data_IF_802200296609
#
_entry.id   IF_802200296609
#
_cell.length_a   1.000
_cell.length_b   1.000
_cell.length_c   1.000
_cell.angle_alpha   90.00
_cell.angle_beta   90.00
_cell.angle_gamma   90.00
#
_symmetry.space_group_name_H-M   'P 1'
#
loop_
_entity.id
_entity.type
_entity.pdbx_description
1 polymer ?
#
# COMPACT_ATOMS: atom_id res chain seq x y z
N UNK A 1 -18.32 6.18 8.29
CA UNK A 1 -17.13 6.59 9.26
C UNK A 1 -16.79 8.08 8.64
N UNK A 2 -17.78 9.06 9.30
CA UNK A 2 -17.85 10.34 8.12
C UNK A 2 -16.14 11.24 8.93
N UNK A 3 -15.56 10.66 10.00
CA UNK A 3 -14.24 11.98 10.39
C UNK A 3 -13.32 10.96 10.83
N UNK A 4 -12.94 9.84 9.93
CA UNK A 4 -11.80 9.12 9.61
C UNK A 4 -10.93 9.45 8.27
N UNK A 5 -10.00 9.43 8.89
CA UNK A 5 -8.74 8.87 7.54
C UNK A 5 -7.98 8.27 7.81
N UNK A 6 -7.38 7.41 6.21
CA UNK A 6 -6.42 6.70 6.14
C UNK A 6 -5.14 7.36 5.71
N UNK A 7 -4.31 7.00 6.57
CA UNK A 7 -2.99 7.91 5.81
C UNK A 7 -2.26 6.86 5.28
N UNK A 8 -1.28 6.09 4.07
CA UNK A 8 -0.51 5.09 3.42
C UNK A 8 0.99 5.99 3.06
N UNK A 9 2.37 5.17 3.79
CA UNK A 9 3.47 5.22 3.38
C UNK A 9 4.33 6.07 4.48
N UNK A 10 3.58 6.76 5.39
CA UNK A 10 4.34 7.02 6.53
C UNK A 10 5.32 5.79 7.15
N UNK A 11 6.47 6.20 7.70
CA UNK A 11 7.11 4.89 8.08
C UNK A 11 6.87 4.59 9.60
N UNK A 12 7.22 2.93 9.69
CA UNK A 12 7.08 2.97 11.40
C UNK A 12 8.30 2.64 12.04
N UNK A 13 7.87 3.26 13.18
CA UNK A 13 9.08 2.80 14.46
C UNK A 13 8.77 2.34 15.56
N UNK A 14 9.49 1.25 16.02
CA UNK A 14 8.72 0.71 17.35
C UNK A 14 8.69 1.80 18.43
N UNK A 15 7.77 1.16 19.17
CA UNK A 15 6.80 1.91 20.40
C UNK A 15 7.08 3.43 19.59
N UNK A 16 6.33 4.18 18.12
CA UNK A 16 5.67 5.36 18.23
C UNK A 16 5.17 5.65 18.70
N UNK A 17 4.58 6.96 18.97
CA UNK A 17 3.91 7.97 19.09
C UNK A 17 3.02 8.41 18.05
N UNK A 18 1.90 7.33 17.52
CA UNK A 18 1.31 7.71 16.07
C UNK A 18 0.48 9.18 15.89
N UNK A 19 0.07 9.61 17.27
CA UNK A 19 -0.45 11.47 17.01
C UNK A 19 1.08 11.94 16.50
N UNK A 20 2.23 12.33 17.37
CA UNK A 20 3.14 12.92 16.94
C UNK A 20 3.65 12.58 15.74
N UNK A 21 4.07 11.79 15.35
CA UNK A 21 4.09 11.14 14.15
C UNK A 21 3.52 12.07 12.33
N UNK A 22 1.51 11.55 13.08
CA UNK A 22 1.03 12.14 12.46
C UNK A 22 0.51 13.81 12.21
N UNK A 23 0.84 14.47 13.43
CA UNK A 23 1.21 15.38 13.14
C UNK A 23 1.97 16.60 13.08
N UNK A 24 3.19 15.65 13.24
CA UNK A 24 4.67 16.49 12.25
C UNK A 24 4.33 16.11 11.01
N UNK A 25 4.34 14.73 10.31
CA UNK A 25 2.85 14.78 8.73
C UNK A 25 2.92 16.04 7.99
N UNK A 26 1.47 16.22 9.04
CA UNK A 26 0.44 17.59 9.08
C UNK A 26 1.34 18.53 8.45
N UNK A 27 2.06 18.65 9.50
CA UNK A 27 2.94 20.29 9.19
C UNK A 27 3.71 20.37 8.41
N UNK A 28 4.56 19.01 7.83
CA UNK A 28 5.82 19.57 7.00
C UNK A 28 5.32 18.51 5.62
N UNK A 29 4.33 17.86 5.29
CA UNK A 29 3.90 17.33 3.62
C UNK A 29 2.76 18.31 3.22
N UNK A 30 1.92 18.87 4.71
CA UNK A 30 0.41 19.28 3.81
C UNK A 30 0.70 21.21 4.27
N UNK A 31 1.38 21.32 4.74
CA UNK A 31 1.79 22.74 5.38
C UNK A 31 0.20 23.78 5.80
N UNK A 32 0.29 22.93 7.11
CA UNK A 32 -0.94 22.75 7.74
C UNK A 32 -0.78 22.78 9.08
N UNK A 33 -0.45 24.18 9.93
CA UNK A 33 0.33 25.10 11.00
C UNK A 33 -0.62 24.80 12.26
N UNK A 34 -2.08 24.69 11.71
CA UNK A 34 -3.45 24.17 12.62
C UNK A 34 -3.13 23.43 13.83
N UNK A 35 -3.48 23.30 14.72
CA UNK A 35 -3.36 22.33 15.98
C UNK A 35 -4.76 21.34 15.56
N UNK A 36 -4.24 19.93 15.10
CA UNK A 36 -4.83 19.17 14.65
C UNK A 36 -5.14 18.15 16.10
N UNK A 37 -6.66 18.34 15.97
CA UNK A 37 -6.82 17.27 17.03
C UNK A 37 -7.73 16.39 16.82
N UNK A 38 -6.95 15.06 17.44
CA UNK A 38 -7.27 13.67 17.46
C UNK A 38 -8.30 12.99 18.13
N UNK A 39 -9.17 11.89 17.67
CA UNK A 39 -10.08 11.02 19.37
C UNK A 39 -9.06 10.32 19.30
N UNK A 40 -8.42 9.73 18.21
CA UNK A 40 -8.08 8.57 18.51
C UNK A 40 -7.04 8.46 17.10
N UNK A 41 -5.80 7.76 17.49
CA UNK A 41 -4.87 7.40 15.85
C UNK A 41 -4.05 6.24 16.62
N UNK A 42 -3.68 4.96 15.50
CA UNK A 42 -3.49 4.04 15.79
C UNK A 42 -2.84 3.18 14.27
N UNK A 43 -1.99 2.35 13.75
CA UNK A 43 -1.65 1.44 12.85
C UNK A 43 -2.88 0.46 12.67
N UNK A 44 -3.35 0.53 11.49
CA UNK A 44 -3.99 -0.87 10.60
C UNK A 44 -3.16 -2.43 10.52
N UNK A 45 -3.65 -2.74 11.21
CA UNK A 45 -3.08 -4.51 10.96
C UNK A 45 -1.99 -4.84 12.06
N UNK A 46 -1.57 -6.16 11.95
CA UNK A 46 -0.59 -6.85 13.12
C UNK A 46 0.38 -6.06 12.53
N UNK A 47 1.63 -5.69 12.92
CA UNK A 47 3.10 -5.26 12.95
C UNK A 47 3.09 -6.69 11.55
N UNK A 48 4.10 -6.45 10.55
CA UNK A 48 4.64 -7.05 10.06
C UNK A 48 6.20 -7.10 9.94
N UNK A 49 6.62 -8.48 10.89
CA UNK A 49 8.00 -9.13 10.57
C UNK A 49 8.46 -9.22 9.56
N UNK A 50 9.70 -8.62 9.60
CA UNK A 50 10.93 -8.65 8.58
C UNK A 50 11.66 -9.72 7.47
N UNK A 51 10.33 -10.81 8.23
CA UNK A 51 10.97 -12.41 7.95
C UNK A 51 11.06 -12.61 5.99
N UNK A 52 10.56 -11.79 5.27
CA UNK A 52 10.38 -11.84 4.04
C UNK A 52 11.93 -11.04 3.15
N UNK A 53 12.53 -12.43 3.44
CA UNK A 53 13.80 -12.11 2.65
C UNK A 53 13.97 -11.58 1.08
N UNK A 54 13.14 -10.58 0.47
CA UNK A 54 13.99 -9.89 -0.21
C UNK A 54 12.83 -8.40 -0.08
N UNK A 55 11.73 -8.15 0.53
CA UNK A 55 11.17 -6.86 0.34
C UNK A 55 11.15 -6.20 1.81
N UNK A 56 11.23 -5.10 1.88
CA UNK A 56 11.30 -4.45 3.03
C UNK A 56 9.74 -3.98 3.09
N UNK A 57 8.95 -4.31 4.30
CA UNK A 57 7.94 -4.25 4.92
C UNK A 57 7.67 -2.92 4.15
N UNK A 58 6.09 -3.01 3.76
CA UNK A 58 5.59 -1.99 4.18
C UNK A 58 4.75 -1.37 4.99
N UNK A 59 5.31 -0.08 5.75
CA UNK A 59 4.50 0.55 6.22
C UNK A 59 2.90 0.68 6.53
N UNK A 60 2.47 0.23 7.43
CA UNK A 60 1.31 0.07 8.02
C UNK A 60 0.33 1.33 7.72
N UNK A 61 -0.55 1.40 7.43
CA UNK A 61 -1.39 2.58 7.31
C UNK A 61 -2.01 3.34 8.41
N UNK A 62 -2.22 4.34 8.96
CA UNK A 62 -2.14 4.94 9.81
C UNK A 62 -3.77 5.45 9.71
N UNK A 63 -4.31 4.73 10.51
CA UNK A 63 -6.44 5.25 10.99
C UNK A 63 -5.87 6.51 12.07
N UNK A 64 -6.77 7.82 11.73
CA UNK A 64 -7.13 8.79 12.36
C UNK A 64 -8.52 9.42 12.48
N UNK A 65 -9.21 9.45 13.54
CA UNK A 65 -10.35 9.62 13.68
C UNK A 65 -10.14 11.59 14.28
N UNK A 66 -10.86 12.21 13.50
CA UNK A 66 -10.80 13.73 13.86
C UNK A 66 -11.55 13.69 14.92
N UNK A 67 -11.92 15.03 15.46
CA UNK A 67 -12.65 15.66 16.44
C UNK A 67 -13.84 16.74 16.09
N UNK A 68 -13.08 17.17 14.63
CA UNK A 68 -13.77 18.13 13.60
C UNK A 68 -14.04 17.87 12.40
N UNK A 69 -14.71 17.53 11.96
CA UNK A 69 -15.32 17.08 10.48
C UNK A 69 -15.01 18.43 9.31
N UNK A 70 -14.45 19.62 9.87
CA UNK A 70 -13.76 20.48 8.74
C UNK A 70 -12.39 20.43 9.07
N UNK A 71 -11.76 20.10 10.09
CA UNK A 71 -10.09 19.67 10.23
C UNK A 71 -9.73 18.66 9.10
N UNK A 72 -10.54 17.46 9.33
CA UNK A 72 -10.75 16.31 8.37
C UNK A 72 -10.73 16.65 6.98
N UNK A 73 -11.67 17.42 6.81
CA UNK A 73 -12.06 17.76 5.02
C UNK A 73 -10.96 18.91 4.52
N UNK A 74 -10.49 19.88 5.39
CA UNK A 74 -9.41 20.79 5.00
C UNK A 74 -8.28 19.65 4.73
N UNK A 75 -7.68 18.66 5.68
CA UNK A 75 -6.50 17.53 5.47
C UNK A 75 -6.90 17.22 4.20
N UNK A 76 -8.35 16.04 3.64
CA UNK A 76 -8.57 15.42 2.53
C UNK A 76 -8.16 16.42 1.46
N UNK A 77 -8.77 17.91 1.23
CA UNK A 77 -8.32 18.62 0.54
C UNK A 77 -6.89 18.69 0.00
N UNK A 78 -6.22 18.63 0.82
CA UNK A 78 -4.57 19.11 0.41
C UNK A 78 -4.04 17.76 0.16
N UNK A 79 -4.66 16.71 0.06
CA UNK A 79 -4.32 15.77 -0.47
C UNK A 79 -3.44 15.88 -2.68
N UNK A 80 -3.25 16.56 -2.99
CA UNK A 80 -2.69 17.06 -4.30
C UNK A 80 -1.33 17.14 -3.65
N UNK A 81 -0.88 18.28 -2.81
CA UNK A 81 0.34 18.40 -2.17
C UNK A 81 1.08 17.15 -2.24
N UNK A 82 0.61 15.99 -2.03
CA UNK A 82 0.87 14.85 -2.10
C UNK A 82 1.49 13.94 -3.54
N UNK A 83 1.33 14.22 -4.51
CA UNK A 83 1.35 14.17 -5.55
C UNK A 83 2.48 14.00 -5.90
N UNK A 84 3.05 12.71 -6.39
CA UNK A 84 4.51 12.34 -6.37
C UNK A 84 5.55 12.30 -5.44
N UNK A 85 4.82 11.83 -4.41
CA UNK A 85 5.29 11.33 -3.18
C UNK A 85 4.67 10.13 -2.90
N UNK A 86 5.09 9.59 -2.31
CA UNK A 86 5.14 7.81 -1.84
C UNK A 86 3.54 7.82 -0.44
N UNK A 87 3.54 9.35 -0.26
CA UNK A 87 2.29 9.01 0.95
C UNK A 87 0.69 9.27 0.31
N UNK A 88 0.11 8.36 0.83
CA UNK A 88 -1.28 8.31 0.37
C UNK A 88 -2.49 8.82 1.56
N UNK A 89 -3.32 9.48 1.87
CA UNK A 89 -4.71 10.29 2.30
C UNK A 89 -5.51 9.64 1.58
N UNK A 90 -6.78 9.19 2.52
CA UNK A 90 -7.99 8.45 1.56
C UNK A 90 -8.94 8.60 2.64
N UNK A 91 -10.28 8.61 2.36
CA UNK A 91 -11.55 8.26 3.34
C UNK A 91 -11.74 7.17 3.90
N UNK A 92 -12.11 6.55 5.16
CA UNK A 92 -12.24 5.00 5.38
C UNK A 92 -13.41 4.87 5.21
N UNK A 93 -13.95 4.20 4.66
CA UNK A 93 -15.17 3.46 4.08
C UNK A 93 -15.22 2.24 4.68
N UNK A 94 -16.82 1.91 5.51
CA UNK A 94 -16.98 0.68 5.91
C UNK A 94 -16.60 -0.54 5.05
N UNK A 95 -16.83 -1.61 5.41
CA UNK A 95 -16.13 -2.50 4.71
C UNK A 95 -17.11 -3.26 3.88
N UNK A 96 -18.53 -3.20 3.84
CA UNK A 96 -19.39 -3.48 2.79
C UNK A 96 -18.76 -2.57 1.76
N UNK A 97 -18.62 -1.29 1.38
CA UNK A 97 -18.21 -0.41 0.73
C UNK A 97 -16.80 -0.92 -0.36
N UNK A 98 -16.40 -1.39 0.84
CA UNK A 98 -14.91 -1.75 0.55
C UNK A 98 -14.77 -3.22 -0.62
N UNK A 99 -15.32 -4.12 -0.08
CA UNK A 99 -16.00 -4.89 -0.78
C UNK A 99 -16.24 -5.02 -2.32
N UNK A 100 -17.37 -4.12 -2.26
CA UNK A 100 -18.09 -3.85 -3.62
C UNK A 100 -17.10 -3.20 -4.27
N UNK A 101 -16.13 -2.35 -3.61
CA UNK A 101 -15.06 -1.83 -4.90
C UNK A 101 -14.06 -2.76 -5.03
N UNK A 102 -13.80 -3.71 -4.03
CA UNK A 102 -13.05 -4.69 -4.41
C UNK A 102 -13.24 -5.76 -5.91
N UNK A 103 -14.45 -6.25 -5.37
CA UNK A 103 -15.61 -6.89 -6.94
C UNK A 103 -15.29 -6.07 -8.29
N UNK A 104 -15.55 -4.49 -7.85
CA UNK A 104 -15.81 -3.96 -9.41
C UNK A 104 -14.24 -3.62 -9.87
N UNK A 105 -12.92 -3.60 -9.46
CA UNK A 105 -11.66 -3.28 -9.40
C UNK A 105 -11.58 -3.99 -11.03
N UNK A 106 -11.79 -5.82 -11.02
CA UNK A 106 -11.30 -6.16 -12.66
C UNK A 106 -12.01 -5.42 -13.88
N UNK A 107 -12.87 -4.55 -13.53
CA UNK A 107 -13.64 -3.92 -14.72
C UNK A 107 -13.34 -2.44 -14.75
N UNK A 108 -12.67 -1.57 -13.33
CA UNK A 108 -12.11 -0.64 -13.04
C UNK A 108 -11.05 -0.80 -14.21
N UNK A 109 -9.87 -1.84 -13.75
CA UNK A 109 -8.93 -2.29 -14.32
C UNK A 109 -8.99 -1.64 -15.73
N UNK A 110 -9.82 -2.59 -16.26
CA UNK A 110 -9.82 -3.05 -18.14
C UNK A 110 -10.66 -1.78 -18.63
N UNK A 111 -11.67 -0.85 -18.07
CA UNK A 111 -11.64 0.42 -18.75
C UNK A 111 -11.10 1.26 -18.29
N UNK A 112 -9.68 1.38 -17.22
CA UNK A 112 -8.31 2.13 -17.30
C UNK A 112 -7.62 1.47 -18.39
N UNK A 113 -7.61 0.27 -18.52
CA UNK A 113 -6.42 -0.25 -19.42
C UNK A 113 -7.12 0.43 -21.10
N UNK A 114 -8.35 0.89 -21.46
CA UNK A 114 -9.37 1.38 -22.31
C UNK A 114 -9.03 2.68 -22.56
N UNK A 115 -8.61 3.53 -21.67
CA UNK A 115 -8.32 5.08 -21.37
C UNK A 115 -10.04 5.69 -21.46
N UNK A 116 -10.83 4.71 -20.88
CA UNK A 116 -11.93 5.38 -20.76
C UNK A 116 -12.16 6.30 -19.59
N UNK A 117 -13.19 6.72 -19.40
CA UNK A 117 -13.51 7.69 -18.29
C UNK A 117 -14.16 7.35 -17.20
N UNK A 118 -13.17 6.75 -15.87
CA UNK A 118 -14.30 5.74 -14.63
C UNK A 118 -13.81 7.11 -13.82
N UNK A 119 -15.11 6.85 -12.90
CA UNK A 119 -15.42 7.56 -11.60
C UNK A 119 -15.77 6.18 -10.47
N UNK A 120 -15.40 6.19 -9.14
CA UNK A 120 -15.88 5.87 -8.39
C UNK A 120 -16.57 6.94 -7.64
N UNK A 121 -17.51 6.60 -6.82
CA UNK A 121 -18.94 7.18 -5.82
C UNK A 121 -19.36 6.41 -5.40
N UNK A 122 -18.82 6.21 -3.81
CA UNK A 122 -18.85 5.29 -3.06
C UNK A 122 -18.76 3.80 -3.30
N UNK A 123 -19.80 3.04 -3.39
CA UNK A 123 -19.93 1.72 -3.64
C UNK A 123 -19.90 1.38 -5.39
N UNK A 124 -20.36 2.74 -6.08
CA UNK A 124 -20.65 2.86 -7.57
C UNK A 124 -19.54 2.52 -8.51
N UNK A 125 -18.99 1.80 -9.47
CA UNK A 125 -18.23 2.25 -10.44
C UNK A 125 -19.47 2.76 -11.84
N UNK A 126 -18.55 4.14 -12.13
CA UNK A 126 -19.23 4.28 -13.50
C UNK A 126 -18.00 4.74 -14.40
N UNK A 127 -18.34 4.24 -15.89
CA UNK A 127 -17.39 4.25 -16.84
C UNK A 127 -17.81 4.99 -18.16
N UNK A 128 -17.39 6.06 -18.45
CA UNK A 128 -18.20 6.77 -19.05
C UNK A 128 -19.93 7.20 -19.07
N UNK A 129 -19.64 7.59 -17.94
CA UNK A 129 -21.06 8.03 -17.53
C UNK A 129 -22.15 6.98 -17.08
N UNK A 130 -21.91 5.37 -17.52
CA UNK A 130 -22.67 4.34 -17.10
C UNK A 130 -22.31 3.70 -16.06
N UNK A 131 -23.52 3.02 -15.13
CA UNK A 131 -22.88 2.48 -13.91
C UNK A 131 -22.65 1.05 -13.99
N UNK A 132 -21.80 0.82 -13.70
CA UNK A 132 -20.99 -0.58 -13.38
C UNK A 132 -21.54 -1.46 -12.15
N UNK A 133 -22.82 -2.34 -12.44
CA UNK A 133 -23.17 -3.40 -11.44
C UNK A 133 -21.87 -4.77 -11.26
N UNK A 134 -21.46 -5.04 -9.77
CA UNK A 134 -21.39 -5.85 -9.35
C UNK A 134 -21.50 -7.67 -10.67
N UNK A 135 -22.98 -7.40 -10.58
CA UNK A 135 -23.01 -9.08 -11.40
C UNK A 135 -22.45 -8.70 -12.92
N UNK A 136 -22.21 -7.85 -13.82
CA UNK A 136 -21.97 -7.52 -14.79
C UNK A 136 -20.92 -7.83 -14.82
N UNK A 137 -19.44 -7.77 -13.67
CA UNK A 137 -18.29 -8.23 -13.73
C UNK A 137 -17.93 -9.47 -14.05
N UNK A 138 -17.34 -9.57 -15.17
CA UNK A 138 -16.87 -11.31 -14.94
C UNK A 138 -15.62 -11.48 -14.66
N UNK A 139 -15.82 -11.60 -13.22
CA UNK A 139 -14.59 -11.88 -12.68
C UNK A 139 -13.88 -13.63 -13.47
N UNK A 140 -12.81 -13.77 -13.59
CA UNK A 140 -12.32 -14.59 -13.66
C UNK A 140 -12.08 -15.33 -12.32
N UNK A 141 -13.36 -16.43 -12.74
CA UNK A 141 -12.82 -17.51 -12.06
C UNK A 141 -11.43 -17.96 -11.97
N UNK A 142 -10.63 -17.10 -11.28
CA UNK A 142 -8.92 -17.53 -10.75
C UNK A 142 -9.57 -19.01 -9.66
N UNK A 143 -9.35 -20.06 -10.74
CA UNK A 143 -9.63 -21.93 -9.49
C UNK A 143 -9.66 -21.34 -8.44
N UNK A 144 -10.76 -21.65 -7.93
CA UNK A 144 -10.49 -21.99 -6.10
C UNK A 144 -10.44 -23.36 -6.32
N UNK A 145 -8.97 -24.15 -5.33
CA UNK A 145 -8.73 -25.34 -5.35
C UNK A 145 -10.08 -25.93 -4.79
N UNK A 146 -11.26 -26.59 -5.18
CA UNK A 146 -11.66 -27.45 -4.99
C UNK A 146 -10.95 -28.46 -4.59
N UNK A 147 -10.54 -28.05 -2.99
CA UNK A 147 -10.12 -29.13 -2.08
C UNK A 147 -11.91 -30.26 -1.74
N UNK A 148 -11.50 -31.21 -3.36
CA UNK A 148 -12.29 -32.40 -3.07
C UNK A 148 -10.93 -33.27 -2.72
N UNK A 149 -10.95 -33.94 -1.41
CA UNK A 149 -10.95 -34.91 -0.50
C UNK A 149 -10.46 -35.78 -1.31
N UNK A 150 -9.37 -36.39 -1.14
CA UNK A 150 -9.08 -37.72 -1.80
C UNK A 150 -8.62 -38.04 -0.10
N UNK A 151 -10.03 -38.87 0.25
CA UNK A 151 -9.76 -39.27 1.65
C UNK A 151 -8.77 -40.60 1.26
N UNK A 152 -7.54 -40.70 1.71
CA UNK A 152 -6.82 -41.59 2.53
C UNK A 152 -6.01 -41.08 3.62
N UNK A 153 -6.92 -41.58 4.73
CA UNK A 153 -6.20 -40.58 6.37
C UNK A 153 -4.73 -40.96 6.92
N UNK A 154 -3.62 -40.47 6.91
CA UNK A 154 -2.53 -40.87 7.68
C UNK A 154 -2.38 -41.29 8.80
N UNK A 155 -1.73 -42.35 8.86
CA UNK A 155 -1.22 -42.91 10.32
C UNK A 155 -0.90 -41.87 11.52
N UNK A 156 -1.21 -41.84 12.74
CA UNK A 156 -0.94 -40.82 13.65
C UNK A 156 0.86 -40.98 14.08
N UNK A 157 1.39 -40.04 13.91
CA UNK A 157 2.70 -39.94 13.96
C UNK A 157 3.78 -39.25 13.41
N UNK A 158 3.59 -37.78 13.70
CA UNK A 158 4.67 -36.72 13.55
C UNK A 158 3.74 -35.17 13.75
N UNK A 159 4.37 -34.73 14.56
CA UNK A 159 4.04 -32.94 14.60
C UNK A 159 4.97 -32.27 14.01
N UNK A 160 4.47 -31.89 12.32
CA UNK A 160 4.98 -30.61 12.28
C UNK A 160 4.11 -29.61 11.41
N UNK A 161 4.23 -28.97 12.14
CA UNK A 161 2.89 -27.43 11.95
C UNK A 161 2.98 -27.04 10.38
N UNK A 162 1.93 -27.04 9.67
CA UNK A 162 1.40 -26.60 8.75
C UNK A 162 0.72 -25.08 8.94
N UNK A 163 1.39 -24.15 8.77
CA UNK A 163 0.10 -22.93 8.80
C UNK A 163 0.99 -21.87 8.06
N UNK A 164 1.05 -21.72 6.47
CA UNK A 164 1.13 -20.64 5.80
C UNK A 164 -0.25 -20.78 4.00
N UNK A 165 -1.06 -20.84 4.29
CA UNK A 165 -1.63 -20.31 3.11
C UNK A 165 -1.58 -19.06 2.84
N UNK A 166 -0.89 -19.18 1.12
CA UNK A 166 -0.80 -18.04 0.48
C UNK A 166 -1.96 -17.53 0.72
N UNK A 167 -1.77 -16.12 1.20
CA UNK A 167 -2.69 -15.06 0.68
C UNK A 167 -2.14 -13.78 0.31
N UNK A 168 -1.75 -14.02 -1.42
CA UNK A 168 -1.06 -13.28 -2.13
C UNK A 168 -2.44 -11.53 -2.20
N UNK A 169 -2.11 -10.58 -1.85
CA UNK A 169 -3.18 -9.89 -1.92
C UNK A 169 -2.43 -8.58 -2.54
N UNK A 170 -3.19 -8.02 -3.84
CA UNK A 170 -2.79 -7.87 -4.66
C UNK A 170 -2.67 -6.06 -4.36
N UNK A 171 -1.63 -5.54 -4.92
CA UNK A 171 -0.85 -4.37 -4.89
C UNK A 171 -1.79 -3.09 -5.94
N UNK A 172 -1.92 -2.06 -5.16
CA UNK A 172 -2.90 -0.97 -5.87
C UNK A 172 -1.30 -0.06 -6.42
N UNK A 173 -0.94 -0.17 -6.90
CA UNK A 173 0.30 1.32 -7.69
C UNK A 173 -0.67 1.13 -8.94
N UNK A 174 -0.92 2.30 -9.15
CA UNK A 174 -0.95 3.29 -10.02
C UNK A 174 -0.02 3.72 -10.65
N UNK A 175 0.23 3.27 -12.33
CA UNK A 175 1.00 2.98 -13.25
C UNK A 175 2.30 4.87 -13.10
N UNK A 176 3.72 3.80 -12.37
CA UNK A 176 4.71 4.52 -12.98
C UNK A 176 5.30 3.59 -13.82
N UNK A 177 6.01 4.25 -15.06
CA UNK A 177 6.34 4.12 -16.35
C UNK A 177 7.90 3.39 -15.92
N UNK A 178 8.08 2.27 -16.17
CA UNK A 178 9.57 1.68 -15.83
C UNK A 178 10.34 2.24 -16.93
N UNK A 179 10.67 3.36 -17.34
CA UNK A 179 11.97 3.92 -18.45
C UNK A 179 13.24 2.71 -17.70
N UNK A 180 13.39 1.41 -18.51
CA UNK A 180 14.47 0.98 -18.65
C UNK A 180 16.01 1.79 -18.95
N UNK A 181 16.90 2.38 -18.27
CA UNK A 181 17.85 2.61 -19.03
C UNK A 181 18.87 1.45 -18.53
N UNK A 182 19.16 1.16 -19.51
CA UNK A 182 20.29 0.09 -20.01
C UNK A 182 21.68 0.67 -18.87
N UNK A 183 22.57 0.09 -17.94
CA UNK A 183 23.90 0.46 -17.81
C UNK A 183 25.08 -0.38 -18.82
N UNK A 184 25.78 0.68 -18.81
CA UNK A 184 27.15 0.16 -19.79
C UNK A 184 28.00 1.55 -19.73
N UNK A 185 29.36 1.10 -19.13
CA UNK A 185 30.09 1.79 -18.57
C UNK A 185 31.71 2.00 -17.34
N UNK A 186 32.00 0.87 -17.71
CA UNK A 186 32.96 0.51 -16.21
C UNK A 186 34.42 1.56 -16.21
N UNK A 187 33.68 2.39 -15.22
CA UNK A 187 35.06 3.65 -14.61
C UNK A 187 35.86 3.21 -13.25
N UNK A 188 36.93 2.27 -13.37
CA UNK A 188 37.52 1.84 -12.42
C UNK A 188 38.95 2.88 -12.26
N UNK A 189 38.84 3.84 -11.77
CA UNK A 189 40.22 5.05 -11.88
C UNK A 189 40.62 4.64 -9.94
N UNK A 190 41.50 3.59 -10.22
CA UNK A 190 42.28 3.99 -8.86
C UNK A 190 44.15 3.67 -9.10
N UNK A 191 45.08 5.09 -9.42
CA UNK A 191 46.22 5.41 -8.63
C UNK A 191 46.18 5.09 -7.81
N UNK A 192 47.31 4.66 -7.20
CA UNK A 192 48.63 4.43 -6.17
C UNK A 192 49.39 3.98 -6.23
N UNK A 193 50.64 4.99 -7.04
CA UNK A 193 51.81 4.18 -6.75
C UNK A 193 52.54 3.99 -5.69
N UNK A 194 53.18 2.67 -5.34
CA UNK A 194 54.24 2.26 -4.63
C UNK A 194 54.99 2.06 -5.33
N UNK A 195 56.29 2.68 -5.84
CA UNK A 195 57.52 1.73 -6.50
C UNK A 195 58.47 1.23 -5.57
N UNK A 196 59.14 0.18 -6.39
CA UNK A 196 60.32 -0.59 -6.61
C UNK A 196 61.29 0.04 -5.17
N UNK A 197 62.08 -0.40 -4.83
CA UNK A 197 62.85 -1.49 -5.45
C UNK A 197 63.72 -1.75 -3.38
N UNK A 198 64.13 -3.07 -2.93
CA UNK A 198 64.85 -3.42 -1.74
C UNK A 198 66.67 -3.09 -2.18
N UNK A 199 67.47 -2.60 -1.90
CA UNK A 199 69.24 -3.57 -1.49
C UNK A 199 69.93 -2.44 -0.21
N UNK A 200 70.47 -3.63 0.47
CA UNK A 200 71.64 -2.84 0.88
C UNK A 200 72.49 -2.13 0.82
N UNK A 201 73.06 -1.32 2.52
CA UNK A 201 73.55 -2.44 2.71
C UNK A 201 74.20 -1.31 3.97
#
# INVERSE_FOLDING_TARGET
MRDNLIFSGISEQANENTELVLQEFISEELDIDEEVRFERVHRLGPPQDDYDGDTTPRPRAIVAKFSSYKQRELIRRSGPKLKGKHFGINEQYPKEIVNTRKMLLPAYRDAKKKKEKVRFVADKLYVNDRRVYPEDVQTPMEDMPTDEDDREGPTPGSRENVDDRRYSRYDYRTGAQRTTYRGNGRGRGRGRGRGRRPWRR
#
